data_IF_734490805247
#
_entry.id   IF_734490805247
#
_cell.length_a   1.000
_cell.length_b   1.000
_cell.length_c   1.000
_cell.angle_alpha   90.00
_cell.angle_beta   90.00
_cell.angle_gamma   90.00
#
_symmetry.space_group_name_H-M   'P 1'
#
loop_
_entity.id
_entity.type
_entity.pdbx_description
1 polymer ?
#
# COMPACT_ATOMS: atom_id res chain seq x y z
N UNK A 1 -8.33 4.43 3.98
CA UNK A 1 -8.00 5.92 4.22
C UNK A 1 -7.24 5.83 4.99
N UNK A 2 -5.62 6.36 4.23
CA UNK A 2 -4.44 6.09 5.09
C UNK A 2 -4.45 7.81 6.03
N UNK A 3 -3.97 7.87 7.13
CA UNK A 3 -3.75 8.87 8.08
C UNK A 3 -3.15 10.40 7.21
N UNK A 4 -3.43 11.51 7.24
CA UNK A 4 -3.08 12.52 6.61
C UNK A 4 -2.13 13.45 8.44
N UNK A 5 -2.55 12.65 9.39
CA UNK A 5 -2.40 13.51 10.50
C UNK A 5 -1.86 12.00 11.71
N UNK A 6 -0.88 12.74 12.45
CA UNK A 6 -0.64 11.45 13.57
C UNK A 6 -1.40 11.15 14.51
N UNK A 7 -2.08 10.45 14.38
CA UNK A 7 -2.65 9.61 15.56
C UNK A 7 -2.24 9.32 16.99
N UNK A 8 -3.11 9.81 17.76
CA UNK A 8 -2.53 9.78 19.23
C UNK A 8 -1.62 8.41 19.41
N UNK A 9 -0.60 8.61 19.89
CA UNK A 9 0.41 7.52 20.58
C UNK A 9 -0.03 6.44 21.36
N UNK A 10 -1.27 6.14 21.90
CA UNK A 10 -1.99 5.55 22.74
C UNK A 10 -2.70 4.18 21.83
N UNK A 11 -2.85 4.44 20.49
CA UNK A 11 -2.84 3.66 19.32
C UNK A 11 -2.28 2.30 19.18
N UNK A 12 -0.42 2.55 19.80
CA UNK A 12 0.63 2.01 19.40
C UNK A 12 0.30 1.00 20.91
N UNK A 13 0.01 1.77 21.98
CA UNK A 13 0.07 1.17 22.95
C UNK A 13 -1.30 -0.35 23.28
N UNK A 14 -2.08 -0.25 22.43
CA UNK A 14 -3.36 -1.00 22.09
C UNK A 14 -2.64 -2.61 21.46
N UNK A 15 -1.59 -1.92 20.87
CA UNK A 15 -1.00 -3.25 19.65
C UNK A 15 0.43 -3.66 20.06
N UNK A 16 1.13 -3.03 21.33
CA UNK A 16 2.73 -3.56 21.97
C UNK A 16 2.49 -4.80 21.63
N UNK A 17 1.88 -5.69 21.86
CA UNK A 17 2.39 -7.38 21.77
C UNK A 17 2.35 -7.95 20.47
N UNK A 18 2.01 -6.95 19.71
CA UNK A 18 2.23 -7.81 18.27
C UNK A 18 3.20 -7.21 17.35
N UNK A 19 4.05 -7.36 16.44
CA UNK A 19 4.84 -7.07 15.43
C UNK A 19 3.67 -6.69 14.42
N UNK A 20 3.68 -5.46 14.84
CA UNK A 20 2.76 -4.89 13.46
C UNK A 20 3.80 -4.35 11.67
N UNK A 21 3.44 -4.58 10.82
CA UNK A 21 4.28 -4.92 10.19
C UNK A 21 5.14 -2.73 9.46
N UNK A 22 4.38 -1.78 9.60
CA UNK A 22 4.86 -0.70 10.22
C UNK A 22 4.75 -0.13 11.17
N UNK A 23 5.90 -0.28 12.44
CA UNK A 23 6.05 -0.18 13.48
C UNK A 23 5.80 1.64 13.54
N UNK A 24 5.79 2.54 12.63
CA UNK A 24 5.33 3.86 12.66
C UNK A 24 3.99 4.10 12.50
N UNK A 25 3.13 3.38 12.19
CA UNK A 25 1.41 3.30 11.39
C UNK A 25 1.42 4.73 11.97
N UNK A 26 1.03 5.09 13.42
CA UNK A 26 0.34 6.08 14.39
C UNK A 26 1.33 7.16 13.60
N UNK A 27 2.19 7.51 12.70
CA UNK A 27 2.78 9.01 12.35
C UNK A 27 2.41 8.80 10.64
N UNK A 28 2.03 10.53 10.57
CA UNK A 28 1.51 10.39 9.33
C UNK A 28 3.00 10.90 8.27
N UNK A 29 3.15 10.28 7.59
CA UNK A 29 4.38 10.03 6.51
C UNK A 29 4.42 10.12 5.23
N UNK A 30 5.02 10.17 4.02
CA UNK A 30 5.08 9.80 2.74
C UNK A 30 5.00 8.04 2.20
N UNK A 31 4.64 8.11 1.51
CA UNK A 31 4.17 6.38 1.17
C UNK A 31 5.19 6.16 0.84
N UNK A 32 6.09 4.82 1.10
CA UNK A 32 7.14 4.47 0.28
C UNK A 32 6.70 3.34 -0.78
N UNK A 33 5.91 2.53 -0.69
CA UNK A 33 5.30 1.76 -1.66
C UNK A 33 3.94 1.73 -1.25
N UNK A 34 3.58 1.28 -3.12
CA UNK A 34 1.75 1.05 -3.01
C UNK A 34 1.69 -0.41 -3.80
N UNK A 35 0.98 -1.02 -2.94
CA UNK A 35 1.08 -2.52 -3.12
C UNK A 35 -0.44 -2.46 -4.24
N UNK A 36 -0.81 -3.23 -4.89
CA UNK A 36 -1.93 -3.68 -5.79
C UNK A 36 -2.75 -4.43 -5.11
N UNK A 37 -3.75 -4.71 -5.33
CA UNK A 37 -4.92 -6.19 -4.79
C UNK A 37 -4.24 -7.30 -5.12
N UNK A 38 -3.85 -7.55 -6.13
CA UNK A 38 -3.35 -8.87 -6.94
C UNK A 38 -2.13 -9.13 -5.57
N UNK A 39 -1.42 -8.10 -5.29
CA UNK A 39 -0.13 -8.66 -3.98
C UNK A 39 -0.20 -8.72 -2.90
N UNK A 40 -1.32 -7.60 -2.10
CA UNK A 40 -1.70 -7.66 -1.30
C UNK A 40 -2.62 -8.62 -0.81
N UNK A 41 -3.46 -9.14 -1.78
CA UNK A 41 -4.47 -10.38 -0.93
C UNK A 41 -3.77 -11.42 -0.49
N UNK A 42 -2.86 -12.17 -1.41
CA UNK A 42 -2.32 -13.70 -0.82
C UNK A 42 -1.37 -13.29 0.24
N UNK A 43 -0.54 -12.00 0.39
CA UNK A 43 -0.17 -11.72 1.75
C UNK A 43 -1.24 -11.94 2.68
N UNK A 44 -2.44 -11.93 3.04
CA UNK A 44 -3.12 -11.65 4.35
C UNK A 44 -3.21 -13.20 4.65
N UNK A 45 -3.06 -13.64 5.86
CA UNK A 45 -3.48 -14.53 6.74
C UNK A 45 -5.01 -14.62 7.36
N UNK A 46 -5.01 -15.50 7.66
CA UNK A 46 -6.70 -15.77 8.18
C UNK A 46 -6.99 -15.53 9.97
N UNK A 47 -5.79 -14.81 10.31
CA UNK A 47 -5.43 -14.28 11.82
C UNK A 47 -6.06 -12.56 12.17
N UNK A 48 -6.93 -12.46 12.61
CA UNK A 48 -7.64 -11.04 13.24
C UNK A 48 -7.32 -11.21 14.58
N UNK A 49 -6.95 -10.05 15.11
CA UNK A 49 -7.16 -9.63 16.68
C UNK A 49 -7.88 -8.04 16.81
N UNK A 50 -9.24 -8.46 17.06
CA UNK A 50 -10.25 -7.35 17.55
C UNK A 50 -10.29 -6.63 19.15
N UNK A 51 -10.10 -5.99 19.41
CA UNK A 51 -9.98 -4.85 20.43
C UNK A 51 -11.28 -4.88 21.41
N UNK A 52 -12.12 -4.84 20.06
CA UNK A 52 -13.78 -4.76 20.65
C UNK A 52 -14.49 -3.84 20.02
N UNK A 53 -15.53 -3.49 20.35
CA UNK A 53 -16.50 -2.62 19.49
C UNK A 53 -15.81 -1.22 19.31
N UNK A 54 -15.65 -0.56 18.00
CA UNK A 54 -15.80 1.09 17.90
C UNK A 54 -13.60 1.10 17.92
N UNK A 55 -13.38 0.12 18.51
CA UNK A 55 -11.92 0.13 18.42
C UNK A 55 -11.26 -0.20 17.18
N UNK A 56 -10.21 -0.23 16.87
CA UNK A 56 -9.28 -0.55 15.63
C UNK A 56 -8.52 -2.12 15.91
N UNK A 57 -8.96 -2.77 15.06
CA UNK A 57 -8.08 -4.19 14.54
C UNK A 57 -7.80 -4.54 14.13
N UNK A 58 -6.58 -5.70 14.07
CA UNK A 58 -5.25 -6.16 13.24
C UNK A 58 -5.65 -7.47 12.49
N UNK A 59 -5.23 -7.47 11.33
CA UNK A 59 -5.28 -8.84 10.46
C UNK A 59 -3.80 -8.86 10.04
N UNK A 60 -3.19 -10.30 10.64
CA UNK A 60 -1.97 -11.09 9.91
C UNK A 60 -1.44 -11.10 8.82
N UNK A 61 -0.74 -10.10 8.20
CA UNK A 61 0.02 -11.04 7.40
C UNK A 61 1.33 -11.15 6.97
N UNK A 62 1.68 -12.01 5.69
CA UNK A 62 3.12 -11.90 6.02
C UNK A 62 4.52 -10.78 6.36
N UNK A 63 4.22 -9.60 6.25
CA UNK A 63 4.65 -8.52 6.22
C UNK A 63 4.92 -8.02 7.78
N UNK A 64 3.90 -9.04 8.52
CA UNK A 64 3.66 -8.70 9.93
C UNK A 64 1.88 -7.94 10.17
N UNK A 65 1.85 -7.88 11.00
CA UNK A 65 0.13 -7.00 11.39
C UNK A 65 -0.07 -5.97 10.84
N UNK A 66 -1.23 -6.20 10.34
CA UNK A 66 -2.50 -4.58 9.33
C UNK A 66 -3.00 -3.73 10.53
N UNK A 67 -2.77 -2.95 10.93
CA UNK A 67 -3.62 -2.46 11.63
C UNK A 67 -5.15 -1.37 10.68
N UNK A 68 -6.28 -2.00 11.28
CA UNK A 68 -7.56 -1.66 10.32
C UNK A 68 -8.59 -1.20 11.18
N UNK A 69 -9.44 0.00 10.25
CA UNK A 69 -10.55 -0.09 11.43
C UNK A 69 -10.50 1.42 11.85
N UNK A 70 -11.52 2.08 12.73
CA UNK A 70 -11.70 3.47 12.90
C UNK A 70 -10.51 3.77 13.85
N UNK A 71 -9.98 4.65 13.76
CA UNK A 71 -9.09 5.66 14.39
C UNK A 71 -9.63 6.93 14.92
N UNK A 72 -10.27 6.97 16.15
CA UNK A 72 -10.79 8.08 16.75
C UNK A 72 -10.21 9.38 16.32
N UNK A 73 -10.34 9.82 15.23
CA UNK A 73 -9.47 11.26 15.54
C UNK A 73 -10.43 12.57 15.85
N UNK A 74 -10.02 12.77 16.67
CA UNK A 74 -10.90 14.37 17.17
C UNK A 74 -11.25 15.49 16.15
N UNK A 75 -10.41 15.63 14.83
CA UNK A 75 -10.69 16.63 13.62
C UNK A 75 -12.22 16.54 13.43
N UNK A 76 -12.41 17.41 12.81
CA UNK A 76 -13.55 17.82 11.94
C UNK A 76 -14.30 16.96 10.75
N UNK A 77 -15.35 16.77 10.62
CA UNK A 77 -15.48 15.77 9.43
C UNK A 77 -15.55 16.29 7.89
N UNK A 78 -13.87 16.60 7.83
CA UNK A 78 -13.01 16.87 6.77
C UNK A 78 -13.39 15.74 5.50
N UNK A 79 -14.17 15.52 4.48
CA UNK A 79 -14.07 14.78 3.33
C UNK A 79 -11.94 14.80 2.92
N UNK A 80 -11.51 13.69 3.52
CA UNK A 80 -10.42 13.29 2.87
C UNK A 80 -9.89 12.77 1.68
N UNK A 81 -9.25 13.14 0.72
CA UNK A 81 -8.78 12.78 -0.73
C UNK A 81 -7.88 12.56 -0.74
N UNK A 82 -6.81 10.88 -0.95
CA UNK A 82 -5.61 10.94 -0.92
C UNK A 82 -5.92 11.33 -2.41
N UNK A 83 -4.44 11.64 -2.99
CA UNK A 83 -4.05 12.41 -4.81
C UNK A 83 -2.90 11.81 -4.70
N UNK A 84 -2.60 10.67 -5.64
CA UNK A 84 -1.48 10.16 -5.92
C UNK A 84 -0.75 11.03 -7.50
N UNK A 85 0.14 12.01 -6.79
CA UNK A 85 0.60 12.73 -8.21
C UNK A 85 1.93 11.54 -8.99
N UNK A 86 1.62 10.98 -9.85
CA UNK A 86 2.65 10.12 -10.78
C UNK A 86 3.29 11.33 -11.70
N UNK A 87 4.32 12.11 -11.26
CA UNK A 87 5.01 13.17 -11.63
C UNK A 87 6.25 12.30 -12.57
N UNK A 88 6.23 11.82 -13.84
CA UNK A 88 7.06 11.61 -14.34
C UNK A 88 6.53 10.90 -15.88
N UNK A 89 6.78 11.85 -17.05
CA UNK A 89 6.92 11.39 -18.33
C UNK A 89 8.00 9.75 -17.96
N UNK A 90 8.57 9.65 -17.46
CA UNK A 90 9.46 8.55 -17.11
C UNK A 90 9.12 7.35 -17.01
N UNK A 91 8.16 7.35 -15.88
CA UNK A 91 7.46 6.32 -15.72
C UNK A 91 6.36 5.98 -16.51
N UNK A 92 5.60 6.53 -17.00
CA UNK A 92 4.85 6.25 -18.50
C UNK A 92 5.65 5.43 -19.19
N UNK A 93 6.92 6.59 -19.35
CA UNK A 93 7.83 5.93 -20.73
C UNK A 93 8.29 4.51 -20.27
N UNK A 94 8.85 4.35 -19.31
CA UNK A 94 9.32 2.73 -18.75
C UNK A 94 8.35 2.27 -18.86
N UNK A 95 7.07 2.27 -18.49
CA UNK A 95 6.14 1.29 -18.56
C UNK A 95 5.36 0.76 -20.41
N UNK A 96 5.21 1.42 -20.82
CA UNK A 96 5.30 1.97 -22.43
C UNK A 96 6.24 0.84 -22.93
N UNK A 97 7.86 0.91 -22.39
CA UNK A 97 8.69 0.03 -23.01
C UNK A 97 8.93 -1.12 -22.63
N UNK A 98 8.39 -1.78 -21.21
CA UNK A 98 8.11 -3.15 -20.87
C UNK A 98 7.20 -3.75 -21.89
N UNK A 99 5.76 -3.19 -21.99
CA UNK A 99 4.83 -3.56 -22.63
C UNK A 99 5.12 -3.43 -24.19
N UNK A 100 6.18 -2.90 -25.08
CA UNK A 100 6.23 -2.84 -26.00
C UNK A 100 6.87 -4.30 -26.68
N UNK A 101 6.08 -5.30 -27.60
CA UNK A 101 6.77 -6.31 -28.09
C UNK A 101 7.95 -5.67 -29.06
N UNK A 102 8.85 -6.58 -28.53
CA UNK A 102 10.06 -6.36 -29.23
C UNK A 102 9.89 -6.51 -30.85
N UNK A 103 10.46 -5.65 -31.63
CA UNK A 103 10.07 -5.91 -32.80
C UNK A 103 11.47 -6.79 -33.22
N UNK A 104 10.93 -7.94 -33.08
CA UNK A 104 11.99 -9.02 -33.86
C UNK A 104 12.28 -8.60 -35.44
N UNK A 105 13.12 -8.09 -35.65
CA UNK A 105 13.53 -7.81 -37.32
C UNK A 105 13.61 -9.25 -38.09
N UNK A 106 13.10 -8.96 -39.10
CA UNK A 106 12.21 -10.17 -40.01
C UNK A 106 13.35 -10.23 -40.39
N UNK A 107 13.90 -11.92 -40.42
CA UNK A 107 15.30 -12.21 -41.13
C UNK A 107 15.38 -11.51 -42.45
N UNK A 108 16.46 -11.00 -42.27
CA UNK A 108 17.15 -10.55 -43.85
C UNK A 108 17.52 -11.91 -44.57
N UNK A 109 17.83 -11.46 -45.34
CA UNK A 109 18.55 -12.46 -46.92
C UNK A 109 17.74 -13.99 -46.96
N UNK A 110 17.48 -13.76 -48.02
CA UNK A 110 16.77 -15.01 -48.72
C UNK A 110 16.08 -14.59 -50.27
N UNK A 111 15.81 -13.83 -50.31
CA UNK A 111 14.93 -12.94 -51.51
C UNK A 111 15.71 -12.45 -52.83
N UNK A 112 17.34 -12.85 -52.36
CA UNK A 112 18.43 -12.69 -53.88
C UNK A 112 18.68 -14.05 -54.12
N UNK A 113 18.40 -14.87 -54.96
CA UNK A 113 17.85 -15.20 -55.86
C UNK A 113 17.30 -16.20 -56.77
#
# INVERSE_FOLDING_TARGET
MIPHHDLDSSISELFGDISVADPAFYKSGPIDVLLGVDLTLPLLKDQTLSLGKDKPFAIRSELGWIVKGKANSSGQNALHVNHIQLVSDHLINKFWEIDSVRSTKPLTSLEEA
#
